data_IF_381743037793
#
_entry.id   IF_381743037793
#
_cell.length_a   1.000
_cell.length_b   1.000
_cell.length_c   1.000
_cell.angle_alpha   90.00
_cell.angle_beta   90.00
_cell.angle_gamma   90.00
#
_symmetry.space_group_name_H-M   'P 1'
#
loop_
_entity.id
_entity.type
_entity.pdbx_description
1 polymer ?
#
# COMPACT_ATOMS: atom_id res chain seq x y z
N UNK A 1 7.37 0.04 15.60
CA UNK A 1 6.27 0.76 15.04
C UNK A 1 6.40 2.43 14.37
N UNK A 2 6.15 2.60 13.52
CA UNK A 2 6.26 3.86 13.13
C UNK A 2 5.18 5.05 13.68
N UNK A 3 3.74 4.25 13.23
CA UNK A 3 2.16 4.90 13.77
C UNK A 3 1.60 4.03 14.52
N UNK A 4 0.97 4.80 15.54
CA UNK A 4 -0.04 3.82 16.61
C UNK A 4 -1.41 4.62 16.85
N UNK A 5 -2.20 4.25 16.58
CA UNK A 5 -3.80 5.14 16.40
C UNK A 5 -3.89 5.60 17.79
N UNK A 6 -3.70 6.86 18.55
CA UNK A 6 -3.93 7.59 19.36
C UNK A 6 -4.96 7.45 20.56
N UNK A 7 -4.60 7.20 21.62
CA UNK A 7 -5.00 6.73 22.65
C UNK A 7 -6.69 7.05 22.88
N UNK A 8 -7.57 6.00 23.22
CA UNK A 8 -9.06 6.14 23.29
C UNK A 8 -9.85 6.96 22.07
N UNK A 9 -9.26 6.67 20.87
CA UNK A 9 -9.62 6.42 19.44
C UNK A 9 -9.76 5.15 18.98
N UNK A 10 -10.63 4.93 18.54
CA UNK A 10 -11.13 3.92 17.87
C UNK A 10 -10.53 3.65 16.45
N UNK A 11 -10.35 2.53 15.56
CA UNK A 11 -9.78 2.18 13.97
C UNK A 11 -10.84 3.33 13.06
N UNK A 12 -9.95 4.22 13.00
CA UNK A 12 -10.45 4.66 11.65
C UNK A 12 -10.70 3.63 9.96
N UNK A 13 -11.78 4.01 9.77
CA UNK A 13 -11.59 3.39 8.35
C UNK A 13 -12.06 4.44 6.95
N UNK A 14 -10.86 4.61 5.93
CA UNK A 14 -11.52 5.49 5.18
C UNK A 14 -12.27 4.65 4.22
N UNK A 15 -13.07 5.22 3.13
CA UNK A 15 -13.69 4.75 2.46
C UNK A 15 -13.43 5.32 0.97
N UNK A 16 -12.56 4.82 -0.07
CA UNK A 16 -12.08 5.90 -1.53
C UNK A 16 -12.34 5.28 -2.46
N UNK A 17 -12.66 5.80 -3.57
CA UNK A 17 -12.92 5.46 -4.84
C UNK A 17 -11.81 4.70 -5.34
N UNK A 18 -12.28 3.45 -5.69
CA UNK A 18 -11.00 2.41 -6.09
C UNK A 18 -10.63 3.07 -7.17
N UNK A 19 -11.23 3.33 -8.70
CA UNK A 19 -11.00 3.36 -9.95
C UNK A 19 -9.99 4.47 -9.87
N UNK A 20 -10.24 5.58 -8.85
CA UNK A 20 -9.95 6.58 -9.46
C UNK A 20 -8.23 6.60 -7.95
N UNK A 21 -8.34 5.82 -7.37
CA UNK A 21 -7.39 5.69 -6.69
C UNK A 21 -5.82 4.65 -7.59
N UNK A 22 -6.86 3.59 -8.28
CA UNK A 22 -5.89 3.08 -8.96
C UNK A 22 -5.30 3.88 -10.20
N UNK A 23 -6.11 4.55 -10.99
CA UNK A 23 -5.75 5.43 -12.44
C UNK A 23 -4.96 6.78 -11.81
N UNK A 24 -5.06 7.35 -10.94
CA UNK A 24 -4.60 8.66 -10.47
C UNK A 24 -3.69 8.68 -9.46
N UNK A 25 -3.61 7.76 -8.81
CA UNK A 25 -3.34 7.43 -7.28
C UNK A 25 -3.39 8.47 -6.24
N UNK A 26 -5.12 9.21 -6.19
CA UNK A 26 -5.91 10.59 -5.44
C UNK A 26 -6.63 9.26 -4.40
N UNK A 27 -6.14 9.28 -3.32
CA UNK A 27 -7.55 8.74 -2.49
C UNK A 27 -8.67 9.88 -2.59
N UNK A 28 -9.47 9.73 -3.64
CA UNK A 28 -10.98 10.53 -3.17
C UNK A 28 -11.98 9.88 -2.16
N UNK A 29 -12.28 10.57 -1.14
CA UNK A 29 -13.13 10.21 -0.33
C UNK A 29 -14.72 9.55 -1.21
N UNK A 30 -15.28 8.81 -0.47
CA UNK A 30 -16.56 8.25 -1.11
C UNK A 30 -17.59 8.44 0.02
N UNK A 31 -18.56 9.08 -0.43
CA UNK A 31 -19.80 9.22 1.34
C UNK A 31 -20.02 7.76 1.25
N UNK A 32 -20.47 7.41 2.56
CA UNK A 32 -21.02 6.20 3.17
C UNK A 32 -21.95 5.80 2.93
N UNK A 33 -22.87 6.20 2.21
CA UNK A 33 -24.23 5.96 1.19
C UNK A 33 -23.71 5.61 -0.04
N UNK A 34 -22.51 5.89 -0.11
CA UNK A 34 -22.54 4.93 -1.74
C UNK A 34 -21.69 4.13 -1.67
N UNK A 35 -22.52 2.81 -1.06
CA UNK A 35 -21.91 0.86 -1.02
C UNK A 35 -22.31 0.62 -2.39
N UNK A 36 -21.30 1.04 -3.23
CA UNK A 36 -21.12 0.14 -4.60
C UNK A 36 -20.11 -0.81 -4.41
N UNK A 37 -19.85 -1.64 -5.38
CA UNK A 37 -18.82 -2.13 -6.03
C UNK A 37 -17.41 -1.90 -6.24
N UNK A 38 -17.23 -0.27 -6.18
CA UNK A 38 -16.07 0.06 -6.56
C UNK A 38 -15.34 0.91 -5.51
N UNK A 39 -15.49 0.84 -4.23
CA UNK A 39 -15.03 1.22 -3.20
C UNK A 39 -14.04 0.47 -2.31
N UNK A 40 -13.04 0.81 -1.80
CA UNK A 40 -12.17 0.39 -1.43
C UNK A 40 -12.12 0.91 0.29
N UNK A 41 -11.68 -0.17 1.18
CA UNK A 41 -11.73 0.19 2.55
C UNK A 41 -10.49 0.42 3.06
N UNK A 42 -9.72 1.46 3.73
CA UNK A 42 -8.15 1.09 3.90
C UNK A 42 -8.60 1.53 5.24
N UNK A 43 -7.94 1.10 6.13
CA UNK A 43 -7.81 1.13 7.52
C UNK A 43 -6.57 2.10 8.03
N UNK A 44 -7.04 2.71 8.96
CA UNK A 44 -5.62 3.66 9.51
C UNK A 44 -4.99 3.35 10.33
N UNK A 45 -3.77 3.31 9.57
CA UNK A 45 -2.36 2.72 10.87
C UNK A 45 -1.91 4.15 12.15
N UNK A 46 -2.84 5.29 11.69
CA UNK A 46 -2.57 5.82 12.93
C UNK A 46 -1.51 6.69 12.90
N UNK A 47 -1.14 7.76 13.75
CA UNK A 47 -0.14 9.01 13.38
C UNK A 47 1.20 8.71 13.82
N UNK A 48 1.97 9.72 13.22
CA UNK A 48 3.91 9.48 13.84
C UNK A 48 3.85 9.25 15.29
N UNK A 49 4.57 8.17 15.60
CA UNK A 49 5.30 8.26 17.38
C UNK A 49 5.96 9.63 17.24
N UNK A 50 6.26 9.97 18.98
CA UNK A 50 7.03 11.02 19.22
C UNK A 50 8.53 10.86 18.90
N UNK A 51 8.98 11.99 18.20
CA UNK A 51 10.46 12.22 16.77
C UNK A 51 10.69 11.23 16.39
N UNK A 52 9.26 10.62 15.10
CA UNK A 52 9.30 10.28 14.10
C UNK A 52 8.63 11.11 12.87
N UNK A 53 8.52 11.42 11.63
CA UNK A 53 8.32 11.70 10.57
C UNK A 53 7.96 10.24 9.34
N UNK A 54 6.98 10.38 8.74
CA UNK A 54 6.55 10.08 7.76
C UNK A 54 6.18 11.09 6.51
N UNK A 55 6.62 10.74 5.73
CA UNK A 55 6.12 11.26 4.16
C UNK A 55 6.37 10.28 3.02
N UNK A 56 4.88 11.01 2.29
CA UNK A 56 4.91 9.90 1.10
C UNK A 56 5.12 10.72 -0.01
N UNK A 57 6.08 9.98 -1.10
CA UNK A 57 6.47 10.86 -2.02
C UNK A 57 6.07 9.72 -3.82
N UNK A 58 6.35 10.77 -4.60
CA UNK A 58 6.40 10.47 -6.09
C UNK A 58 7.59 9.59 -6.53
N UNK A 59 7.63 8.97 -7.58
CA UNK A 59 8.51 8.19 -8.21
C UNK A 59 10.06 9.36 -8.12
N UNK A 60 10.17 10.36 -8.25
CA UNK A 60 10.80 11.28 -8.29
C UNK A 60 10.93 11.96 -6.78
N UNK A 61 11.05 11.35 -5.98
CA UNK A 61 10.72 11.84 -4.44
C UNK A 61 10.38 13.09 -4.05
N UNK A 62 9.42 13.57 -4.46
CA UNK A 62 9.24 14.47 -4.29
C UNK A 62 7.69 14.48 -3.42
N UNK A 63 7.73 15.09 -2.42
CA UNK A 63 6.21 14.40 -1.40
C UNK A 63 4.91 14.95 -2.08
N UNK A 64 4.36 14.43 -1.80
CA UNK A 64 2.75 14.31 -2.14
C UNK A 64 1.70 14.93 -1.38
N UNK A 65 1.06 15.52 -1.67
CA UNK A 65 -0.17 16.09 -1.04
C UNK A 65 -0.67 15.32 0.00
N UNK A 66 -1.63 15.34 0.95
CA UNK A 66 -2.57 15.05 1.28
C UNK A 66 -3.33 14.24 0.31
N UNK A 67 -3.86 12.88 0.79
CA UNK A 67 -4.46 11.91 -0.42
C UNK A 67 -3.58 11.44 -1.72
N UNK A 68 -2.56 12.00 -1.75
CA UNK A 68 -1.69 11.06 -2.91
C UNK A 68 -0.96 10.21 -2.50
N UNK A 69 -1.07 9.18 -3.09
CA UNK A 69 -0.66 7.99 -3.22
C UNK A 69 0.39 7.65 -3.91
N UNK A 70 1.91 7.36 -2.84
CA UNK A 70 2.93 7.15 -3.04
C UNK A 70 3.76 6.30 -2.89
N UNK A 71 5.26 5.87 -1.93
CA UNK A 71 6.17 5.79 -1.67
C UNK A 71 6.37 6.45 -0.26
N UNK A 72 6.20 5.09 0.47
CA UNK A 72 6.23 5.59 2.24
C UNK A 72 7.40 5.81 2.76
N UNK A 73 7.83 6.90 3.06
CA UNK A 73 9.21 6.93 3.88
C UNK A 73 9.16 7.80 5.05
N UNK A 74 10.37 7.26 6.16
CA UNK A 74 10.26 7.60 7.40
C UNK A 74 11.80 8.01 7.43
N UNK A 75 12.10 8.76 8.88
CA UNK A 75 12.74 8.92 9.47
C UNK A 75 12.49 9.07 11.32
N UNK A 76 13.44 8.98 12.14
CA UNK A 76 13.47 8.89 13.83
C UNK A 76 14.62 8.57 14.29
N UNK A 77 14.56 8.00 15.62
CA UNK A 77 15.10 7.35 15.91
C UNK A 77 15.42 5.76 16.42
N UNK A 78 14.27 4.97 15.91
CA UNK A 78 14.64 3.81 15.72
C UNK A 78 14.88 3.28 13.60
N UNK A 79 15.00 4.61 13.35
CA UNK A 79 15.62 3.62 11.87
C UNK A 79 16.69 3.22 12.03
N UNK A 80 16.98 1.80 11.26
CA UNK A 80 18.60 1.49 11.08
C UNK A 80 19.36 2.07 10.48
N UNK A 81 20.75 2.09 10.41
CA UNK A 81 21.64 2.06 10.05
C UNK A 81 21.73 1.64 8.78
N UNK A 82 21.13 0.43 8.22
CA UNK A 82 21.69 -0.41 7.14
C UNK A 82 21.72 -1.30 7.46
N UNK A 83 21.91 -2.43 6.48
CA UNK A 83 22.16 -3.88 6.74
C UNK A 83 23.18 -3.89 6.94
N UNK A 84 23.86 -5.57 7.72
CA UNK A 84 25.02 -5.88 7.95
C UNK A 84 25.89 -6.26 6.92
N UNK A 85 26.67 -5.71 6.62
CA UNK A 85 27.62 -6.06 5.05
C UNK A 85 27.32 -6.38 3.78
N UNK A 86 25.96 -5.15 3.70
CA UNK A 86 26.05 -5.45 2.16
C UNK A 86 25.33 -3.93 2.58
N UNK A 87 26.47 -3.08 1.82
CA UNK A 87 27.00 -1.56 1.96
C UNK A 87 25.71 -1.49 0.26
N UNK A 88 25.87 -1.84 -0.72
CA UNK A 88 24.55 -1.81 -1.81
C UNK A 88 23.05 -1.76 -1.51
N UNK A 89 22.68 -2.20 -0.32
CA UNK A 89 21.55 -2.31 -0.11
C UNK A 89 21.20 -1.63 0.75
N UNK A 90 22.04 -1.16 1.68
CA UNK A 90 22.33 -0.28 2.63
C UNK A 90 21.96 1.22 1.60
N UNK A 91 22.81 1.86 0.52
CA UNK A 91 22.17 2.42 -0.05
C UNK A 91 21.24 2.84 -0.74
N UNK A 92 20.47 2.11 -0.98
CA UNK A 92 19.20 1.66 -2.00
C UNK A 92 18.50 1.92 -0.67
N UNK A 93 18.42 1.77 0.44
CA UNK A 93 17.24 2.00 1.42
C UNK A 93 16.98 3.28 1.80
N UNK A 94 17.80 4.37 1.51
CA UNK A 94 17.74 5.72 2.04
C UNK A 94 17.85 6.58 0.88
N UNK A 95 17.14 7.34 1.06
CA UNK A 95 16.54 8.40 0.09
C UNK A 95 17.40 9.84 1.28
N UNK A 96 18.46 10.64 0.99
CA UNK A 96 18.93 11.43 2.43
C UNK A 96 19.11 10.94 3.20
N UNK A 97 18.40 11.43 4.41
CA UNK A 97 18.18 10.68 5.41
C UNK A 97 16.88 10.31 6.02
N UNK A 98 15.86 10.01 5.19
CA UNK A 98 14.16 9.21 4.66
C UNK A 98 15.03 7.46 4.25
N UNK A 99 14.38 6.53 4.97
CA UNK A 99 14.14 5.26 4.71
C UNK A 99 12.96 5.03 4.12
N UNK A 100 13.33 4.18 2.95
CA UNK A 100 12.27 3.63 2.21
C UNK A 100 11.62 2.64 2.74
N UNK A 101 10.36 2.58 3.26
CA UNK A 101 9.72 1.55 3.85
C UNK A 101 9.19 0.64 3.09
N UNK A 102 9.37 0.27 1.19
CA UNK A 102 8.74 -0.68 0.84
C UNK A 102 7.66 -0.30 0.12
N UNK A 103 6.89 0.02 1.26
CA UNK A 103 5.17 0.47 1.52
C UNK A 103 4.91 1.55 0.14
N UNK A 104 3.61 1.11 -0.18
CA UNK A 104 2.38 2.37 -0.79
C UNK A 104 1.66 2.66 0.28
N UNK A 105 1.71 4.28 0.43
CA UNK A 105 0.22 4.46 1.05
C UNK A 105 -0.47 6.16 0.63
N UNK A 106 -1.08 6.29 1.20
CA UNK A 106 -1.43 7.98 1.34
C UNK A 106 -1.23 8.87 3.14
N UNK A 107 -1.60 9.90 3.16
CA UNK A 107 -1.69 10.48 4.71
C UNK A 107 -3.00 11.35 4.23
N UNK A 108 -4.18 11.31 5.20
CA UNK A 108 -5.19 12.26 5.30
C UNK A 108 -5.76 12.58 6.61
N UNK A 109 -5.56 13.67 7.05
CA UNK A 109 -6.22 14.30 8.26
C UNK A 109 -4.76 13.86 9.28
N UNK A 110 -3.87 13.31 9.22
CA UNK A 110 -2.48 13.15 9.78
C UNK A 110 -2.33 11.74 10.00
N UNK A 111 -3.47 10.90 9.73
CA UNK A 111 -3.21 9.26 9.50
C UNK A 111 -2.52 8.95 8.82
N UNK A 112 -2.03 7.54 8.33
CA UNK A 112 -1.75 6.88 7.70
C UNK A 112 -2.36 5.79 7.14
N UNK A 113 -2.62 5.85 6.22
CA UNK A 113 -3.34 4.58 4.82
C UNK A 113 -2.64 3.83 4.23
N UNK A 114 -2.03 2.41 4.66
CA UNK A 114 -1.06 1.52 3.91
C UNK A 114 -1.82 1.18 2.52
N UNK A 115 -1.75 1.12 1.33
CA UNK A 115 -2.44 0.51 0.19
C UNK A 115 -1.58 -0.47 -0.75
N UNK A 116 -0.53 -1.18 0.32
CA UNK A 116 0.17 -2.09 -0.40
C UNK A 116 1.66 -1.81 -0.27
N UNK A 117 2.14 -2.83 -1.00
CA UNK A 117 4.19 -3.12 -0.94
C UNK A 117 3.96 -2.66 -2.52
N UNK A 118 5.16 -1.66 -2.75
CA UNK A 118 5.78 -1.38 -3.87
C UNK A 118 6.03 -2.22 -4.73
N UNK A 119 6.77 -3.36 -4.49
CA UNK A 119 6.88 -4.37 -5.11
C UNK A 119 5.96 -5.46 -5.50
N UNK A 120 4.90 -5.61 -4.81
CA UNK A 120 3.00 -6.33 -4.78
C UNK A 120 2.42 -5.82 -5.90
N UNK A 121 2.42 -4.57 -6.28
CA UNK A 121 1.85 -3.83 -7.29
C UNK A 121 1.71 -4.57 -8.35
N UNK A 122 0.53 -4.73 -9.07
CA UNK A 122 0.54 -5.29 -10.30
C UNK A 122 0.17 -4.42 -10.90
N UNK A 123 0.85 -3.67 -12.08
CA UNK A 123 0.99 -2.31 -12.98
C UNK A 123 0.69 -2.78 -14.04
N UNK A 124 -0.77 -3.01 -14.93
CA UNK A 124 -1.63 -3.45 -16.08
C UNK A 124 -2.35 -2.26 -16.49
N UNK A 125 -2.12 -2.01 -17.87
CA UNK A 125 -3.19 -0.95 -18.50
C UNK A 125 -2.96 0.52 -18.05
N UNK A 126 -1.89 0.58 -17.28
CA UNK A 126 -0.96 1.48 -16.34
C UNK A 126 -2.17 2.16 -15.27
N UNK A 127 -3.02 0.90 -14.65
CA UNK A 127 -3.85 1.06 -13.31
C UNK A 127 -2.87 0.11 -12.38
N UNK A 128 -2.72 0.85 -11.18
CA UNK A 128 -2.71 -0.55 -9.82
C UNK A 128 -3.48 -1.33 -9.66
N UNK A 129 -2.98 -2.57 -9.32
CA UNK A 129 -3.84 -3.43 -9.42
C UNK A 129 -3.36 -3.78 -7.70
N UNK A 130 -3.60 -4.21 -6.83
CA UNK A 130 -3.82 -4.42 -5.35
C UNK A 130 -3.87 -6.03 -4.81
N UNK A 131 -2.92 -6.63 -5.20
CA UNK A 131 -3.06 -8.33 -5.39
C UNK A 131 -4.07 -8.46 -3.67
N UNK A 132 -3.76 -8.02 -2.68
CA UNK A 132 -4.80 -8.34 -1.20
C UNK A 132 -6.64 -8.24 -1.31
N UNK A 133 -7.01 -7.56 -2.42
CA UNK A 133 -7.98 -6.54 -2.66
C UNK A 133 -8.35 -8.61 -3.45
N UNK A 134 -8.20 -8.62 -4.58
CA UNK A 134 -8.15 -10.11 -5.11
C UNK A 134 -8.28 -11.31 -4.32
N UNK A 135 -7.07 -11.27 -3.42
CA UNK A 135 -6.85 -12.32 -2.38
C UNK A 135 -7.98 -12.43 -1.63
N UNK A 136 -8.88 -11.37 -1.16
CA UNK A 136 -9.87 -11.58 -0.31
C UNK A 136 -10.74 -11.81 -1.06
N UNK A 137 -10.96 -10.98 -2.22
CA UNK A 137 -12.15 -11.60 -3.00
C UNK A 137 -12.77 -13.09 -3.49
N UNK A 138 -11.49 -13.55 -4.03
CA UNK A 138 -10.98 -15.06 -4.29
C UNK A 138 -11.50 -15.89 -3.10
N UNK A 139 -11.01 -15.40 -1.82
CA UNK A 139 -10.81 -16.32 -0.72
C UNK A 139 -12.32 -16.20 -0.36
N UNK A 140 -13.10 -15.49 -0.56
CA UNK A 140 -14.29 -15.34 -0.14
C UNK A 140 -15.21 -16.65 -1.06
N UNK A 141 -14.84 -17.03 -2.37
CA UNK A 141 -15.23 -18.09 -3.39
C UNK A 141 -16.04 -19.09 -2.75
N UNK A 142 -16.59 -19.99 -3.00
CA UNK A 142 -17.02 -21.50 -2.42
C UNK A 142 -16.18 -22.40 -2.97
N UNK A 143 -15.50 -23.32 -2.52
CA UNK A 143 -14.56 -24.25 -2.44
C UNK A 143 -13.29 -23.69 -2.61
N UNK A 144 -12.92 -22.62 -1.99
CA UNK A 144 -11.42 -21.69 -1.84
C UNK A 144 -11.44 -21.91 -0.22
N UNK A 145 -10.03 -22.40 0.25
CA UNK A 145 -9.65 -22.20 1.77
C UNK A 145 -9.46 -20.62 1.46
N UNK A 146 -9.84 -19.62 2.61
CA UNK A 146 -9.95 -18.52 3.06
C UNK A 146 -8.30 -18.26 3.40
N UNK A 147 -7.72 -17.44 2.84
CA UNK A 147 -6.49 -16.59 3.43
C UNK A 147 -5.41 -18.33 2.77
N UNK A 148 -5.38 -18.65 1.78
CA UNK A 148 -4.47 -19.38 1.18
C UNK A 148 -4.85 -19.13 -0.22
N UNK A 149 -4.78 -17.89 -0.82
CA UNK A 149 -4.50 -17.52 -1.95
C UNK A 149 -3.58 -16.37 -1.88
N UNK A 150 -2.98 -16.64 -3.40
CA UNK A 150 -1.51 -15.59 -3.63
C UNK A 150 -1.73 -15.15 -4.81
N UNK A 151 -1.82 -13.63 -5.08
CA UNK A 151 -1.82 -12.92 -6.58
C UNK A 151 -0.36 -12.19 -6.86
N UNK A 152 -0.42 -12.43 -8.06
CA UNK A 152 1.27 -11.54 -8.10
C UNK A 152 0.96 -11.33 -10.20
N UNK A 153 1.68 -10.57 -10.01
CA UNK A 153 2.25 -10.47 -11.78
C UNK A 153 3.01 -11.03 -11.93
N UNK A 154 3.74 -11.45 -13.18
CA UNK A 154 4.18 -12.11 -14.01
C UNK A 154 4.26 -11.53 -15.53
N UNK A 155 5.51 -11.43 -15.72
CA UNK A 155 6.10 -10.12 -16.79
C UNK A 155 5.64 -11.15 -18.22
N UNK A 156 4.25 -10.69 -19.21
CA UNK A 156 4.48 -11.26 -20.33
C UNK A 156 5.03 -10.85 -21.89
N UNK A 157 6.69 -11.38 -21.81
CA UNK A 157 7.42 -11.02 -23.02
C UNK A 157 6.07 -10.26 -23.96
N UNK A 158 5.34 -11.17 -24.33
CA UNK A 158 4.85 -11.09 -25.63
C UNK A 158 4.04 -9.77 -25.58
N UNK A 159 3.54 -9.46 -24.57
CA UNK A 159 2.30 -8.09 -24.78
C UNK A 159 3.09 -6.67 -23.99
N UNK A 160 4.21 -7.64 -23.38
CA UNK A 160 5.36 -5.94 -22.57
C UNK A 160 4.33 -5.85 -21.24
N UNK A 161 3.74 -6.14 -20.80
CA UNK A 161 2.50 -5.59 -19.73
C UNK A 161 2.71 -6.90 -18.60
N UNK A 162 2.09 -7.04 -17.17
CA UNK A 162 1.72 -7.80 -16.27
C UNK A 162 0.86 -8.69 -16.16
N UNK A 163 0.91 -9.80 -16.54
CA UNK A 163 -0.30 -10.67 -16.61
C UNK A 163 -0.60 -11.20 -14.81
N UNK A 164 -1.25 -11.14 -14.43
CA UNK A 164 -2.50 -11.56 -13.40
C UNK A 164 -1.99 -12.59 -13.12
N UNK A 165 -1.14 -13.52 -11.85
CA UNK A 165 -1.15 -14.93 -11.73
C UNK A 165 -2.26 -15.31 -10.69
N UNK A 166 -2.90 -16.16 -10.25
CA UNK A 166 -3.99 -16.51 -9.16
C UNK A 166 -3.53 -17.86 -8.85
N UNK A 167 -2.86 -18.65 -7.35
CA UNK A 167 -2.63 -19.54 -7.03
C UNK A 167 -3.70 -19.17 -5.91
N UNK A 168 -4.76 -20.28 -5.88
CA UNK A 168 -5.37 -20.99 -4.34
C UNK A 168 -5.57 -22.15 -4.37
N UNK A 169 -5.74 -22.48 -2.81
CA UNK A 169 -5.44 -23.52 -2.26
C UNK A 169 -7.06 -24.44 -2.18
N UNK A 170 -7.70 -25.32 -2.68
CA UNK A 170 -9.13 -25.77 -2.83
C UNK A 170 -9.53 -26.45 -1.70
N UNK A 171 -10.27 -26.50 -1.02
CA UNK A 171 -11.01 -27.33 0.03
C UNK A 171 -11.28 -28.58 -0.92
N UNK A 172 -10.84 -30.20 -0.29
CA UNK A 172 -11.43 -31.04 -0.77
C UNK A 172 -12.67 -31.51 -0.15
#
# INVERSE_FOLDING_TARGET
GLTFTPLGRGPLIDTVDRDVLARTGRAVPVAAAQSGTNVLRVVACGQPVPRHEIRVVDPAGRELPERGEGRLQFRGPSATSGYYQRPQATTQLFDDDWLETGDRAYIAAGDLYLTGRSKDIIIRAGRNIYPAELEDAIGDLDGIRKGHVAVFGSMDRTSGTERIVVLAETRK
#
